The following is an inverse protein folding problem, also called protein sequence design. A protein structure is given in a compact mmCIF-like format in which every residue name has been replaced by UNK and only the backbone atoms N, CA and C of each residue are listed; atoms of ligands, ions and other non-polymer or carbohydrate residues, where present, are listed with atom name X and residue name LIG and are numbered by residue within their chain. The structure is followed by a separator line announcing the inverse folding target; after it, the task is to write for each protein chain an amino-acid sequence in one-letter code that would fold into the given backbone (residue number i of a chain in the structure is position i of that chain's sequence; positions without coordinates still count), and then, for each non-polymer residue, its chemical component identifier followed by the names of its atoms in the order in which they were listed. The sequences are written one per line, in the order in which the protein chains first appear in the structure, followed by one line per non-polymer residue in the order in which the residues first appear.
data_IF_918820626740
#
_entry.id   IF_918820626740
#
_cell.length_a   1.000
_cell.length_b   1.000
_cell.length_c   1.000
_cell.angle_alpha   90.00
_cell.angle_beta   90.00
_cell.angle_gamma   90.00
#
_symmetry.space_group_name_H-M   'P 1'
#
loop_
_entity.id
_entity.type
_entity.pdbx_description
1 polymer ?
#
# COMPACT_ATOMS: atom_id res chain seq x y z
N UNK A 1 -7.93 -5.21 8.24
CA UNK A 1 -6.50 -5.20 7.14
C UNK A 1 -6.22 -4.91 6.45
N UNK A 2 -6.82 -4.53 4.63
CA UNK A 2 -6.86 -4.16 3.63
C UNK A 2 -5.97 -2.59 4.05
N UNK A 3 -6.40 -1.58 5.08
CA UNK A 3 -6.03 -0.02 4.98
C UNK A 3 -4.60 0.03 5.35
N UNK A 4 -4.23 -1.20 6.03
CA UNK A 4 -2.66 -1.52 6.65
C UNK A 4 -1.59 -1.43 4.99
N UNK A 5 -1.91 -2.09 4.19
CA UNK A 5 -0.99 -2.69 3.23
C UNK A 5 -1.15 -2.01 2.17
N UNK A 6 -2.59 -0.76 1.83
CA UNK A 6 -2.61 -0.14 1.30
C UNK A 6 -2.10 1.14 1.51
N UNK A 7 -1.63 1.27 3.04
CA UNK A 7 -1.08 2.76 3.61
C UNK A 7 0.69 2.36 3.22
N UNK A 8 1.06 1.00 3.86
CA UNK A 8 2.51 0.25 3.33
C UNK A 8 2.41 0.52 2.00
N UNK A 9 1.62 0.63 0.83
CA UNK A 9 1.91 0.09 -0.44
C UNK A 9 2.67 2.02 -1.00
N UNK A 10 1.46 2.61 -0.68
CA UNK A 10 1.58 4.39 -0.83
C UNK A 10 2.79 5.07 -0.38
N UNK A 11 3.34 4.20 1.14
CA UNK A 11 4.25 5.06 1.16
C UNK A 11 5.44 4.36 0.43
N UNK A 12 5.46 3.22 0.44
CA UNK A 12 6.54 2.73 -0.47
C UNK A 12 6.73 3.51 -1.58
N UNK A 13 5.59 3.51 -2.55
CA UNK A 13 5.77 3.87 -3.70
C UNK A 13 6.01 5.59 -3.91
N UNK A 14 5.83 6.35 -3.30
CA UNK A 14 6.09 7.99 -2.71
C UNK A 14 7.81 8.22 -2.84
N UNK A 15 8.16 7.15 -1.80
CA UNK A 15 9.64 7.52 -1.25
C UNK A 15 10.49 6.75 -2.60
N UNK A 16 9.78 5.73 -2.88
CA UNK A 16 10.39 4.83 -4.49
C UNK A 16 10.94 5.99 -5.44
N UNK A 17 9.61 6.88 -6.28
CA UNK A 17 9.57 7.95 -6.95
C UNK A 17 10.44 8.81 -6.45
N UNK A 18 10.78 9.22 -5.24
CA UNK A 18 11.51 10.29 -4.71
C UNK A 18 13.21 9.75 -4.66
N UNK A 19 13.56 8.34 -5.11
CA UNK A 19 14.99 7.61 -4.96
C UNK A 19 15.46 6.98 -4.07
N UNK A 20 14.54 6.81 -3.19
CA UNK A 20 14.35 6.37 -1.54
C UNK A 20 14.54 4.93 -2.28
N UNK A 21 15.23 3.56 -1.44
CA UNK A 21 14.83 2.49 -1.55
C UNK A 21 14.23 1.85 -0.73
N UNK A 22 13.50 0.72 -1.52
CA UNK A 22 12.43 -0.10 -0.36
C UNK A 22 12.71 -0.66 0.77
N UNK A 23 14.38 -0.95 1.01
CA UNK A 23 14.38 -1.48 2.56
C UNK A 23 14.97 0.06 3.23
N UNK A 24 15.54 0.93 3.00
CA UNK A 24 15.26 2.31 3.96
C UNK A 24 13.58 2.70 4.33
N UNK A 25 12.74 2.51 3.22
CA UNK A 25 11.31 2.79 3.81
C UNK A 25 10.94 1.04 5.03
N UNK A 26 11.33 0.32 4.77
CA UNK A 26 11.28 -0.61 5.78
C UNK A 26 11.82 -0.85 7.13
N UNK A 27 12.83 0.09 7.00
CA UNK A 27 13.79 0.02 8.20
C UNK A 27 13.39 1.37 9.08
N UNK A 28 13.46 2.61 8.43
CA UNK A 28 13.16 3.85 8.89
C UNK A 28 11.56 4.45 9.19
N UNK A 29 10.36 3.66 7.99
CA UNK A 29 9.25 4.09 8.33
C UNK A 29 8.42 2.85 8.85
N UNK A 30 8.64 1.84 8.10
CA UNK A 30 7.48 0.66 8.40
C UNK A 30 7.86 -0.46 9.73
N UNK A 31 9.04 -0.75 9.87
CA UNK A 31 9.70 -1.55 11.36
C UNK A 31 9.44 -0.82 12.14
N UNK A 32 9.45 0.79 12.25
CA UNK A 32 8.91 1.53 13.82
C UNK A 32 7.80 1.71 14.03
N UNK A 33 6.77 1.72 13.03
CA UNK A 33 5.41 1.63 13.01
C UNK A 33 4.70 0.68 12.67
N UNK A 34 4.42 -0.25 12.29
CA UNK A 34 4.24 -1.37 11.92
C UNK A 34 4.14 -2.56 12.89
N UNK A 35 5.88 -2.79 13.25
CA UNK A 35 6.28 -3.77 13.94
C UNK A 35 6.29 -4.92 13.14
N UNK A 36 6.37 -5.06 12.06
CA UNK A 36 6.32 -6.29 10.63
C UNK A 36 7.02 -6.45 10.28
N UNK A 37 7.21 -7.63 10.58
CA UNK A 37 8.96 -8.54 9.98
C UNK A 37 9.08 -8.13 8.06
N UNK A 38 10.10 -8.40 7.52
CA UNK A 38 10.45 -8.01 6.14
C UNK A 38 9.93 -9.04 5.43
N UNK A 39 9.28 -10.37 5.43
CA UNK A 39 8.53 -10.68 4.77
C UNK A 39 7.36 -10.28 4.40
N UNK A 40 6.85 -10.14 5.71
CA UNK A 40 5.63 -9.72 5.74
C UNK A 40 5.27 -8.65 5.14
N UNK A 41 6.42 -7.44 5.11
CA UNK A 41 6.60 -6.19 3.73
C UNK A 41 6.48 -6.53 3.06
N UNK A 42 7.13 -7.28 2.52
CA UNK A 42 7.32 -8.05 1.05
C UNK A 42 6.29 -8.46 0.68
N UNK A 43 5.12 -9.54 1.37
CA UNK A 43 4.41 -9.77 0.99
C UNK A 43 3.43 -9.15 0.63
N UNK A 44 2.92 -7.95 1.59
CA UNK A 44 2.18 -6.55 1.17
C UNK A 44 2.65 -6.14 0.51
N UNK A 45 3.69 -5.72 -0.22
CA UNK A 45 3.97 -4.96 -1.53
C UNK A 45 3.51 -6.47 -2.40
N UNK A 46 3.51 -7.47 -2.36
CA UNK A 46 3.41 -8.59 -3.87
C UNK A 46 2.02 -8.59 -3.65
N UNK A 47 1.16 -8.28 -2.74
CA UNK A 47 -0.25 -8.36 -2.87
C UNK A 47 -0.34 -7.14 -3.94
N UNK A 48 -1.60 -7.43 -4.95
CA UNK A 48 -1.90 -6.62 -5.83
C UNK A 48 -2.99 -5.72 -5.46
N UNK A 49 -2.61 -5.25 -4.40
CA UNK A 49 -4.09 -4.03 -3.57
C UNK A 49 -4.20 -2.81 -4.66
N UNK A 50 -3.26 -2.48 -5.13
CA UNK A 50 -3.80 -1.38 -6.81
C UNK A 50 -4.73 -2.30 -7.42
N UNK A 51 -4.69 -3.62 -7.38
CA UNK A 51 -5.57 -4.03 -8.85
C UNK A 51 -6.80 -4.06 -7.85
N UNK A 52 -6.72 -4.56 -7.09
CA UNK A 52 -8.15 -4.19 -5.76
C UNK A 52 -8.99 -3.18 -5.47
N UNK A 53 -8.37 -1.73 -5.39
CA UNK A 53 -7.92 -0.56 -5.23
C UNK A 53 -9.17 0.12 -6.05
N UNK A 54 -8.60 0.14 -7.61
CA UNK A 54 -9.42 0.37 -9.00
C UNK A 54 -10.59 -0.21 -9.50
N UNK A 55 -11.04 -1.57 -8.77
CA UNK A 55 -12.04 -1.71 -8.50
C UNK A 55 -13.01 -0.95 -7.32
N UNK A 56 -12.54 -1.06 -6.52
CA UNK A 56 -13.30 -0.55 -5.26
C UNK A 56 -13.63 1.52 -5.85
N UNK A 57 -12.87 1.76 -6.19
CA UNK A 57 -13.17 2.75 -6.99
C UNK A 57 -14.00 3.06 -7.71
N UNK A 58 -13.83 2.03 -8.90
CA UNK A 58 -14.71 2.04 -9.92
C UNK A 58 -15.93 1.50 -9.79
N UNK A 59 -16.79 0.75 -8.08
CA UNK A 59 -17.41 0.53 -7.13
C UNK A 59 -18.32 1.48 -6.75
N UNK A 60 -17.29 2.37 -6.05
CA UNK A 60 -18.15 3.69 -6.04
C UNK A 60 -18.54 4.69 -6.28
N UNK A 61 -18.56 4.74 -7.70
CA UNK A 61 -18.35 5.51 -8.66
C UNK A 61 -19.67 5.34 -9.73
N UNK A 62 -20.21 3.69 -9.61
CA UNK A 62 -20.65 2.94 -10.63
C UNK A 62 -22.39 3.29 -9.15
N UNK A 63 -21.94 3.31 -8.03
CA UNK A 63 -23.11 3.48 -6.93
C UNK A 63 -23.62 4.88 -6.87
N UNK A 64 -22.81 5.89 -7.54
CA UNK A 64 -23.18 7.20 -7.39
C UNK A 64 -24.28 7.76 -8.71
N UNK A 65 -23.62 7.44 -9.50
CA UNK A 65 -24.48 7.64 -10.78
C UNK A 65 -25.65 6.61 -11.09
N UNK A 66 -26.51 6.09 -10.39
CA UNK A 66 -27.83 5.51 -10.27
C UNK A 66 -28.74 5.96 -9.42
N UNK A 67 -28.64 7.52 -8.64
CA UNK A 67 -29.67 8.19 -8.43
C UNK A 67 -29.68 9.59 -9.26
#
# INVERSE_FOLDING_TARGET
MLSRIIDIQGLTLEHTRRGVSQEWVYNNLVLPQYRISKRTFYNYLACSAKRELGKLESSLLKQATLF
#
